data_IF_727367981304
#
_entry.id   IF_727367981304
#
_cell.length_a   1.000
_cell.length_b   1.000
_cell.length_c   1.000
_cell.angle_alpha   90.00
_cell.angle_beta   90.00
_cell.angle_gamma   90.00
#
_symmetry.space_group_name_H-M   'P 1'
#
loop_
_entity.id
_entity.type
_entity.pdbx_description
1 polymer ?
#
# COMPACT_ATOMS: atom_id res chain seq x y z
N UNK A 1 22.72 23.16 -44.44
CA UNK A 1 22.39 24.05 -45.63
C UNK A 1 21.90 23.63 -46.56
N UNK A 2 20.64 23.86 -47.09
CA UNK A 2 19.69 23.34 -48.45
C UNK A 2 18.54 23.30 -47.69
N UNK A 3 17.42 24.24 -47.66
CA UNK A 3 15.89 23.63 -47.43
C UNK A 3 15.80 23.55 -49.03
N UNK A 4 14.27 22.52 -49.40
CA UNK A 4 13.81 22.25 -50.40
C UNK A 4 12.24 22.51 -50.18
N UNK A 5 11.61 23.04 -51.28
CA UNK A 5 10.07 23.76 -51.34
C UNK A 5 9.61 23.29 -51.55
N UNK A 6 8.13 22.51 -51.21
CA UNK A 6 6.59 22.11 -51.58
C UNK A 6 6.37 22.64 -53.50
N UNK A 7 5.68 21.31 -53.85
CA UNK A 7 4.00 21.61 -53.23
C UNK A 7 3.72 20.48 -54.75
N UNK A 8 2.48 20.33 -55.28
CA UNK A 8 1.22 19.88 -54.82
C UNK A 8 0.31 18.66 -56.11
N UNK A 9 -0.16 17.79 -55.28
CA UNK A 9 -1.27 17.39 -56.26
C UNK A 9 -2.33 17.01 -55.51
N UNK A 10 -3.91 17.65 -55.56
CA UNK A 10 -5.21 17.34 -54.83
C UNK A 10 -5.93 16.07 -55.88
N UNK A 11 -6.57 15.54 -55.31
CA UNK A 11 -7.98 14.55 -55.65
C UNK A 11 -8.93 14.60 -54.88
N UNK A 12 -9.93 14.75 -55.19
CA UNK A 12 -11.44 14.77 -54.42
C UNK A 12 -12.12 13.35 -54.30
N UNK A 13 -12.47 13.24 -52.80
CA UNK A 13 -13.20 11.89 -52.64
C UNK A 13 -14.00 12.03 -51.54
N UNK A 14 -15.43 12.10 -52.13
CA UNK A 14 -16.63 12.46 -51.25
C UNK A 14 -17.08 11.31 -50.18
N UNK A 15 -17.44 11.92 -48.93
CA UNK A 15 -18.70 11.06 -48.27
C UNK A 15 -18.81 11.60 -46.68
N UNK A 16 -19.89 12.85 -46.69
CA UNK A 16 -20.30 12.71 -45.43
C UNK A 16 -20.69 11.74 -44.22
N UNK A 17 -21.11 12.74 -42.88
CA UNK A 17 -20.44 12.97 -41.69
C UNK A 17 -21.22 12.31 -40.43
N UNK A 18 -20.82 12.13 -39.56
CA UNK A 18 -21.21 11.54 -37.84
C UNK A 18 -20.67 12.55 -37.28
N UNK A 19 -20.59 13.80 -36.31
CA UNK A 19 -20.76 14.20 -35.04
C UNK A 19 -19.62 13.54 -34.00
N UNK A 20 -18.26 14.48 -34.12
CA UNK A 20 -17.50 14.64 -32.48
C UNK A 20 -16.79 16.57 -32.77
N UNK A 21 -18.08 16.98 -32.02
CA UNK A 21 -17.21 18.79 -31.70
C UNK A 21 -18.39 19.40 -30.90
N UNK A 22 -17.92 19.01 -29.62
CA UNK A 22 -18.46 20.17 -28.60
C UNK A 22 -17.48 20.26 -27.21
N UNK A 23 -16.30 20.50 -27.77
CA UNK A 23 -14.84 20.32 -26.37
C UNK A 23 -14.22 21.38 -26.63
N UNK A 24 -14.45 22.70 -26.82
CA UNK A 24 -13.76 23.76 -26.33
C UNK A 24 -14.20 25.32 -27.52
N UNK A 25 -15.16 25.97 -26.63
CA UNK A 25 -15.12 27.65 -26.63
C UNK A 25 -15.85 27.90 -25.95
N UNK A 26 -15.32 28.86 -24.96
CA UNK A 26 -16.40 30.37 -24.52
C UNK A 26 -16.41 30.28 -22.55
N UNK A 27 -15.03 30.61 -22.22
CA UNK A 27 -14.70 31.96 -22.30
C UNK A 27 -15.96 32.85 -21.79
N UNK A 28 -15.54 33.36 -20.83
CA UNK A 28 -16.04 34.63 -19.99
C UNK A 28 -17.41 34.42 -19.39
N UNK A 29 -17.78 34.21 -18.11
CA UNK A 29 -17.94 35.58 -16.99
C UNK A 29 -17.66 35.40 -15.58
N UNK A 30 -17.22 36.85 -15.24
CA UNK A 30 -16.35 37.42 -14.41
C UNK A 30 -17.55 37.27 -13.24
N UNK A 31 -17.89 36.76 -12.00
CA UNK A 31 -18.40 37.07 -11.02
C UNK A 31 -17.42 36.80 -9.63
N UNK A 32 -17.37 37.80 -8.58
CA UNK A 32 -16.64 38.38 -7.46
C UNK A 32 -16.87 37.30 -6.63
N UNK A 33 -16.13 36.51 -6.52
CA UNK A 33 -15.72 35.92 -4.77
C UNK A 33 -14.91 36.47 -4.45
N UNK A 34 -15.64 37.65 -2.95
CA UNK A 34 -14.81 38.49 -2.56
C UNK A 34 -14.34 37.14 -1.50
N UNK A 35 -13.55 36.69 -1.16
CA UNK A 35 -12.47 35.52 -0.28
C UNK A 35 -12.32 36.85 0.88
N UNK A 36 -12.95 37.04 1.69
CA UNK A 36 -12.02 37.52 2.89
C UNK A 36 -11.34 37.46 3.57
N UNK A 37 -10.03 38.21 3.44
CA UNK A 37 -8.82 38.28 3.58
C UNK A 37 -8.65 38.85 5.03
N UNK A 38 -9.64 38.42 5.61
CA UNK A 38 -9.66 38.65 7.39
C UNK A 38 -9.63 37.76 8.72
N UNK A 39 -8.59 36.18 7.62
CA UNK A 39 -8.48 35.57 8.80
C UNK A 39 -7.25 35.22 8.93
N UNK A 40 -6.22 35.82 8.71
CA UNK A 40 -4.54 35.54 8.76
C UNK A 40 -3.84 36.36 9.54
N UNK A 41 -4.46 37.18 10.11
CA UNK A 41 -3.84 38.31 10.88
C UNK A 41 -4.44 38.12 12.49
N UNK A 42 -4.54 36.89 13.38
CA UNK A 42 -4.56 36.60 14.40
C UNK A 42 -3.57 35.16 14.63
N UNK A 43 -3.04 34.60 14.38
CA UNK A 43 -2.33 32.84 15.11
C UNK A 43 -0.61 33.84 15.30
N UNK A 44 -0.23 34.95 15.11
CA UNK A 44 0.70 35.39 16.32
C UNK A 44 0.31 35.40 17.69
N UNK A 45 1.24 34.28 18.44
CA UNK A 45 1.53 33.85 19.42
C UNK A 45 0.34 32.97 20.54
N UNK A 46 -0.67 32.68 20.34
CA UNK A 46 -1.06 32.04 21.35
C UNK A 46 -0.46 30.03 21.43
N UNK A 47 0.63 30.06 22.44
CA UNK A 47 1.21 28.47 22.11
C UNK A 47 0.28 27.78 22.58
N UNK A 48 0.71 26.06 22.72
CA UNK A 48 -0.60 24.90 22.62
C UNK A 48 -1.03 25.28 23.79
N UNK A 49 -2.17 25.15 23.68
CA UNK A 49 -3.44 25.20 25.24
C UNK A 49 -3.76 23.57 25.57
N UNK A 50 -3.94 23.99 27.14
CA UNK A 50 -4.55 22.68 27.54
C UNK A 50 -6.29 22.82 27.02
N UNK A 51 -6.90 21.27 27.11
CA UNK A 51 -7.85 21.24 27.31
C UNK A 51 -8.54 22.20 27.58
N UNK A 52 -9.07 23.09 28.67
CA UNK A 52 -9.68 24.05 28.75
C UNK A 52 -9.37 25.69 27.99
N UNK A 53 -8.29 25.58 27.41
CA UNK A 53 -8.29 26.89 26.90
C UNK A 53 -6.98 27.18 27.33
N UNK A 54 -6.51 27.13 28.96
CA UNK A 54 -5.03 27.87 29.24
C UNK A 54 -3.79 27.66 28.51
N UNK A 55 -2.73 28.12 28.43
CA UNK A 55 -1.65 28.37 28.09
C UNK A 55 -1.25 26.53 28.41
N UNK A 56 -0.31 25.84 28.02
CA UNK A 56 0.39 24.71 28.25
C UNK A 56 1.99 25.44 29.20
N UNK A 57 2.52 24.84 30.55
CA UNK A 57 3.63 25.24 31.02
C UNK A 57 4.72 24.66 30.11
N UNK A 58 6.21 24.85 29.94
CA UNK A 58 7.03 24.49 29.10
C UNK A 58 7.03 23.05 29.34
N UNK A 59 6.91 22.50 30.51
CA UNK A 59 7.41 21.04 30.84
C UNK A 59 6.23 20.37 29.86
N UNK A 60 5.14 20.59 29.64
CA UNK A 60 3.62 20.50 29.62
C UNK A 60 3.79 19.88 28.34
N UNK A 61 4.55 21.09 27.29
CA UNK A 61 4.58 21.80 25.96
C UNK A 61 6.01 20.58 25.37
N UNK A 62 6.79 20.32 26.45
CA UNK A 62 8.15 19.03 25.92
C UNK A 62 7.34 17.69 26.13
N UNK A 63 6.10 17.43 27.35
CA UNK A 63 5.63 16.10 27.17
C UNK A 63 4.86 15.81 25.70
N UNK A 64 3.90 16.80 25.57
CA UNK A 64 2.70 16.74 24.49
C UNK A 64 3.31 16.68 22.96
N UNK A 65 5.03 17.50 23.00
CA UNK A 65 5.88 16.88 21.49
C UNK A 65 6.23 15.76 21.56
N UNK A 66 6.52 14.91 22.66
CA UNK A 66 7.24 13.52 22.89
C UNK A 66 5.54 12.45 22.56
N UNK A 67 4.33 13.09 23.17
CA UNK A 67 2.99 12.46 22.61
C UNK A 67 3.05 12.30 21.20
N UNK A 68 3.01 13.53 20.64
CA UNK A 68 2.80 13.95 19.20
C UNK A 68 4.36 12.57 18.35
N UNK A 69 5.16 12.60 18.58
CA UNK A 69 6.56 12.04 18.19
C UNK A 69 5.81 10.36 18.20
N UNK A 70 5.62 10.17 19.47
CA UNK A 70 5.05 8.63 19.62
C UNK A 70 4.00 8.49 18.73
N UNK A 71 3.00 9.08 18.43
CA UNK A 71 1.92 9.00 17.66
C UNK A 71 2.01 8.52 16.57
N UNK A 72 3.01 9.50 16.35
CA UNK A 72 3.44 9.62 14.39
C UNK A 72 4.39 7.90 14.49
N UNK A 73 5.51 7.94 14.85
CA UNK A 73 6.47 6.54 14.99
C UNK A 73 5.49 5.51 14.90
N UNK A 74 4.67 5.44 16.22
CA UNK A 74 3.45 4.35 16.25
C UNK A 74 2.82 3.80 14.63
N UNK A 75 1.92 4.86 14.57
CA UNK A 75 1.36 4.74 13.30
C UNK A 75 2.31 4.72 11.79
N UNK A 76 3.01 4.90 12.14
CA UNK A 76 3.98 4.79 10.35
C UNK A 76 4.15 3.53 10.70
N UNK A 77 4.93 2.71 12.42
CA UNK A 77 5.41 1.63 12.38
C UNK A 77 4.24 0.39 11.91
N UNK A 78 2.88 0.56 12.10
CA UNK A 78 1.58 -0.38 11.69
C UNK A 78 1.38 -0.16 10.93
N UNK A 79 1.40 0.92 10.03
CA UNK A 79 1.51 1.15 8.63
C UNK A 79 2.07 0.67 7.98
N UNK A 80 3.59 0.14 8.29
CA UNK A 80 4.24 -0.58 7.53
C UNK A 80 4.13 -1.28 7.62
N UNK A 81 3.64 -2.65 8.58
CA UNK A 81 3.00 -3.94 8.56
C UNK A 81 1.70 -4.29 7.15
N UNK A 82 1.02 -3.12 7.52
CA UNK A 82 -0.23 -3.13 6.82
C UNK A 82 -0.30 -3.28 5.03
N UNK A 83 0.96 -2.33 4.54
CA UNK A 83 1.30 -1.61 3.31
C UNK A 83 2.06 -3.23 2.65
N UNK A 84 2.69 -3.84 3.59
CA UNK A 84 3.99 -4.96 2.85
C UNK A 84 3.10 -6.00 3.18
N UNK A 85 2.06 -6.47 4.46
CA UNK A 85 1.34 -7.65 4.35
C UNK A 85 -0.29 -7.37 3.28
N UNK A 86 -0.61 -6.54 2.75
CA UNK A 86 -1.72 -6.35 1.96
C UNK A 86 -3.00 -7.27 2.75
N UNK A 87 -3.44 -8.25 1.99
CA UNK A 87 -4.48 -9.23 2.32
C UNK A 87 -4.11 -10.33 3.09
N UNK A 88 -3.20 -10.53 3.99
CA UNK A 88 -2.54 -11.39 5.07
C UNK A 88 -2.16 -10.42 6.66
N UNK A 89 -2.56 -9.35 6.18
CA UNK A 89 -2.80 -8.26 7.75
C UNK A 89 -4.24 -7.93 7.87
N UNK A 90 -4.71 -7.87 9.43
CA UNK A 90 -5.79 -7.44 9.41
C UNK A 90 -5.72 -5.63 9.90
N UNK A 91 -6.51 -4.95 10.42
CA UNK A 91 -6.58 -3.84 10.75
C UNK A 91 -5.49 -3.50 11.89
N UNK A 92 -5.40 -2.23 12.07
CA UNK A 92 -4.41 -1.52 13.17
C UNK A 92 -5.25 -1.67 14.31
N UNK A 93 -4.67 -2.07 15.44
CA UNK A 93 -5.04 -1.39 16.68
C UNK A 93 -4.09 -0.89 17.43
N UNK A 94 -4.39 0.36 18.32
CA UNK A 94 -4.05 1.28 19.12
C UNK A 94 -4.47 1.31 20.64
N UNK A 95 -3.68 1.57 21.52
CA UNK A 95 -3.53 2.16 22.73
C UNK A 95 -3.03 3.59 22.93
N UNK A 96 -3.68 4.28 23.88
CA UNK A 96 -4.21 5.65 23.79
C UNK A 96 -3.53 6.38 25.36
N UNK A 97 -3.14 7.25 24.49
CA UNK A 97 -2.97 8.33 25.60
C UNK A 97 -3.42 9.72 25.70
N UNK A 98 -4.39 10.29 26.79
CA UNK A 98 -4.72 11.43 26.75
C UNK A 98 -3.56 12.43 27.04
N UNK A 99 -3.43 13.12 26.10
CA UNK A 99 -2.53 14.48 26.52
C UNK A 99 -2.73 15.56 27.04
N UNK A 100 -2.29 16.46 27.48
CA UNK A 100 -2.62 18.10 28.26
C UNK A 100 -3.45 19.12 27.51
N UNK A 101 -3.97 18.34 26.38
CA UNK A 101 -3.94 19.39 25.30
C UNK A 101 -6.15 18.83 25.27
N UNK A 102 -5.82 17.72 26.07
CA UNK A 102 -7.49 16.56 26.32
C UNK A 102 -7.55 15.96 24.52
N UNK A 103 -6.37 15.59 23.46
CA UNK A 103 -6.61 15.02 22.94
C UNK A 103 -5.68 13.40 23.07
N UNK A 104 -6.54 11.97 22.25
CA UNK A 104 -5.38 11.29 22.13
C UNK A 104 -4.13 10.94 21.11
N UNK A 105 -3.42 10.56 21.75
CA UNK A 105 -1.94 10.07 21.11
C UNK A 105 -1.89 8.19 20.51
N UNK A 106 -1.67 7.62 20.22
CA UNK A 106 -1.11 6.63 20.07
C UNK A 106 0.03 6.23 20.58
N UNK A 107 0.08 5.59 21.62
CA UNK A 107 1.76 5.09 22.46
C UNK A 107 1.69 3.54 21.99
N UNK A 108 0.72 3.02 21.66
CA UNK A 108 1.06 1.62 21.00
C UNK A 108 0.62 0.81 20.40
N UNK A 109 0.86 -0.04 19.46
CA UNK A 109 -0.03 -0.22 18.19
C UNK A 109 0.15 -1.83 18.01
N UNK A 110 -0.55 -2.80 17.12
CA UNK A 110 -0.03 -3.90 16.81
C UNK A 110 -0.96 -3.82 15.60
N UNK A 111 -0.84 -4.97 14.17
CA UNK A 111 -1.09 -5.31 13.18
C UNK A 111 -1.46 -6.81 13.07
N UNK A 112 -2.73 -7.72 13.14
CA UNK A 112 -2.65 -9.44 13.10
C UNK A 112 -1.83 -9.12 11.88
N UNK A 113 -1.12 -10.00 11.90
CA UNK A 113 -0.52 -11.01 10.86
C UNK A 113 -0.98 -12.32 10.41
N UNK A 114 -1.65 -12.94 9.37
CA UNK A 114 -1.99 -14.13 9.68
C UNK A 114 -0.83 -15.01 8.81
N UNK A 115 -0.11 -15.81 9.34
CA UNK A 115 1.14 -16.81 9.43
C UNK A 115 0.49 -18.03 9.27
N UNK A 116 -0.53 -18.67 9.14
CA UNK A 116 -0.99 -19.86 8.96
C UNK A 116 -0.68 -20.19 7.23
N UNK A 117 -0.14 -21.72 7.29
CA UNK A 117 0.39 -22.18 6.06
C UNK A 117 -1.19 -22.15 5.10
N UNK A 118 -1.26 -22.23 3.78
CA UNK A 118 -2.71 -22.62 2.63
C UNK A 118 -3.08 -24.11 2.80
N UNK A 119 -3.93 -24.83 3.43
CA UNK A 119 -4.29 -26.25 3.45
C UNK A 119 -4.05 -26.60 1.96
N UNK A 120 -3.24 -27.68 1.69
CA UNK A 120 -3.67 -28.59 0.65
C UNK A 120 -2.86 -27.91 -0.68
N UNK A 121 -2.36 -26.60 -0.68
CA UNK A 121 -1.95 -25.68 -1.60
C UNK A 121 0.05 -25.56 -1.65
N UNK A 122 0.69 -26.16 -1.85
CA UNK A 122 2.42 -26.26 -1.02
C UNK A 122 2.76 -24.71 -1.30
N UNK A 123 2.26 -24.24 -3.13
CA UNK A 123 2.51 -23.21 -4.17
C UNK A 123 2.18 -21.73 -3.46
N UNK A 124 0.85 -21.79 -2.99
CA UNK A 124 0.17 -20.94 -2.31
C UNK A 124 0.93 -20.55 -0.89
N UNK A 125 1.41 -21.61 -0.26
CA UNK A 125 1.88 -21.21 1.27
C UNK A 125 3.31 -20.47 0.60
N UNK A 126 4.17 -21.02 -0.13
CA UNK A 126 5.22 -20.25 -0.55
C UNK A 126 5.14 -19.15 -0.41
N UNK A 127 3.91 -18.45 -1.54
CA UNK A 127 4.13 -16.98 -1.98
C UNK A 127 3.33 -16.18 -0.60
N UNK A 128 2.49 -17.00 0.19
CA UNK A 128 1.65 -16.14 1.00
C UNK A 128 2.74 -16.02 2.37
N UNK A 129 3.96 -16.87 2.46
CA UNK A 129 5.04 -16.64 3.64
C UNK A 129 6.21 -16.07 3.26
N UNK A 130 6.05 -15.62 1.79
CA UNK A 130 7.31 -14.79 1.99
C UNK A 130 7.04 -13.32 2.00
N UNK A 131 5.23 -13.02 1.56
CA UNK A 131 4.45 -12.00 1.79
C UNK A 131 4.38 -11.46 3.52
N UNK A 132 4.39 -12.89 4.15
CA UNK A 132 4.44 -12.73 5.80
C UNK A 132 5.22 -12.38 6.39
N UNK A 133 6.28 -12.84 5.67
CA UNK A 133 7.81 -12.34 6.18
C UNK A 133 8.45 -11.07 5.89
N UNK A 134 7.77 -10.42 4.73
CA UNK A 134 8.14 -9.22 4.35
C UNK A 134 7.50 -8.17 5.51
N UNK A 135 6.17 -8.59 5.54
CA UNK A 135 5.30 -8.03 6.36
C UNK A 135 5.75 -7.51 7.94
N UNK A 136 5.97 -8.62 8.39
CA UNK A 136 6.69 -8.64 10.10
C UNK A 136 7.86 -7.77 9.91
N UNK A 137 8.63 -8.19 8.76
CA UNK A 137 10.14 -6.96 8.86
C UNK A 137 10.05 -5.84 8.31
N UNK A 138 8.66 -5.08 8.09
CA UNK A 138 8.35 -4.43 7.42
C UNK A 138 8.86 -2.77 8.04
N UNK A 139 8.33 -2.75 8.97
CA UNK A 139 8.81 -1.38 9.80
C UNK A 139 10.48 -1.59 9.91
N UNK A 140 10.93 0.11 10.28
CA UNK A 140 12.45 0.14 10.42
C UNK A 140 13.10 -0.66 11.71
N UNK A 141 12.43 -0.77 12.76
CA UNK A 141 12.57 -1.02 14.17
C UNK A 141 11.29 -2.27 14.34
N UNK A 142 11.77 -3.00 13.52
CA UNK A 142 10.40 -4.80 14.31
C UNK A 142 10.56 -4.84 15.44
N UNK A 143 9.47 -5.69 15.91
CA UNK A 143 9.25 -5.79 17.66
C UNK A 143 9.80 -7.07 17.98
N UNK A 144 10.37 -7.76 18.77
CA UNK A 144 11.00 -8.97 19.03
C UNK A 144 9.29 -9.77 18.56
N UNK A 145 8.00 -9.39 18.81
CA UNK A 145 6.79 -10.11 18.46
C UNK A 145 7.28 -10.21 16.78
N UNK A 146 7.58 -9.46 15.95
CA UNK A 146 7.51 -9.22 14.42
C UNK A 146 8.41 -10.28 13.93
N UNK A 147 9.88 -10.29 15.07
CA UNK A 147 10.61 -11.22 14.58
C UNK A 147 10.00 -12.81 14.69
N UNK A 148 9.33 -13.20 15.70
CA UNK A 148 9.08 -14.34 16.30
C UNK A 148 8.18 -14.78 15.08
N UNK A 149 7.13 -14.45 14.67
CA UNK A 149 5.94 -14.11 13.37
C UNK A 149 6.70 -14.26 11.94
N UNK A 150 7.69 -13.82 11.81
CA UNK A 150 8.68 -13.84 10.64
C UNK A 150 9.63 -15.18 10.38
N UNK A 151 10.01 -15.75 12.04
CA UNK A 151 10.89 -16.74 12.23
C UNK A 151 10.03 -18.06 11.86
N UNK A 152 8.87 -17.86 12.51
CA UNK A 152 7.68 -19.87 12.13
C UNK A 152 7.08 -19.09 10.35
N UNK A 153 6.82 -18.46 10.04
CA UNK A 153 6.71 -17.93 8.76
C UNK A 153 7.75 -18.68 7.79
N UNK A 154 9.19 -18.53 7.75
CA UNK A 154 10.02 -18.65 7.54
C UNK A 154 10.51 -20.78 7.46
N UNK A 155 10.18 -21.05 8.60
CA UNK A 155 9.53 -22.44 9.03
C UNK A 155 8.52 -22.81 7.99
N UNK A 156 7.37 -22.57 7.60
CA UNK A 156 6.60 -22.82 7.15
C UNK A 156 6.84 -23.04 5.69
N UNK A 157 7.65 -21.81 5.30
CA UNK A 157 8.14 -21.73 3.84
C UNK A 157 8.87 -22.46 3.77
N UNK A 158 10.08 -23.26 3.97
CA UNK A 158 10.92 -24.00 3.90
C UNK A 158 10.56 -25.57 3.67
N UNK A 159 9.22 -25.77 4.91
CA UNK A 159 8.10 -27.10 4.41
C UNK A 159 7.62 -27.38 3.14
N UNK A 160 6.88 -25.92 3.12
CA UNK A 160 6.15 -25.45 1.44
C UNK A 160 6.92 -25.80 0.14
N UNK A 161 7.92 -24.95 0.68
CA UNK A 161 8.79 -25.42 -0.80
C UNK A 161 9.56 -27.05 -0.88
N UNK A 162 9.61 -27.45 0.23
CA UNK A 162 10.22 -28.85 -0.19
C UNK A 162 8.88 -29.80 -0.39
N UNK A 163 7.27 -29.44 0.10
CA UNK A 163 6.34 -30.46 -0.31
C UNK A 163 5.86 -30.13 -1.95
N UNK A 164 6.25 -28.76 -2.19
CA UNK A 164 5.94 -28.74 -3.93
C UNK A 164 6.68 -29.13 -4.76
N UNK A 165 7.88 -28.91 -4.10
CA UNK A 165 9.11 -29.67 -4.89
C UNK A 165 8.76 -31.48 -5.43
N UNK A 166 8.18 -31.85 -3.84
CA UNK A 166 7.98 -33.49 -4.26
C UNK A 166 6.70 -33.25 -5.52
N UNK A 167 5.61 -32.78 -5.40
CA UNK A 167 4.75 -32.54 -6.10
C UNK A 167 4.67 -32.25 -7.41
N UNK A 168 5.81 -31.26 -7.46
CA UNK A 168 5.88 -31.22 -8.86
C UNK A 168 6.51 -32.40 -9.68
N UNK A 169 8.09 -32.84 -8.88
CA UNK A 169 8.41 -34.38 -9.55
C UNK A 169 7.80 -35.39 -9.94
N UNK A 170 6.30 -35.32 -8.70
CA UNK A 170 5.46 -36.68 -8.96
C UNK A 170 4.61 -36.24 -10.31
N UNK A 171 3.95 -34.92 -10.65
CA UNK A 171 3.48 -34.86 -11.60
C UNK A 171 4.72 -34.98 -13.06
N UNK A 172 5.33 -34.87 -12.75
CA UNK A 172 6.50 -34.91 -13.90
C UNK A 172 6.46 -36.15 -14.40
N UNK A 173 6.84 -36.99 -13.55
CA UNK A 173 6.88 -38.28 -13.58
C UNK A 173 5.58 -39.10 -13.79
N UNK A 174 4.36 -39.19 -13.68
CA UNK A 174 3.34 -38.95 -14.50
C UNK A 174 3.09 -38.71 -15.80
N UNK A 175 3.15 -37.33 -15.65
CA UNK A 175 3.32 -36.60 -17.65
C UNK A 175 4.42 -37.97 -18.21
N UNK A 176 5.27 -38.08 -17.97
CA UNK A 176 6.27 -39.18 -18.88
C UNK A 176 5.98 -40.24 -18.86
N UNK A 177 5.29 -40.69 -17.91
CA UNK A 177 4.23 -42.34 -18.15
C UNK A 177 3.31 -42.57 -18.92
N UNK A 178 2.43 -41.40 -18.93
CA UNK A 178 0.88 -41.18 -19.89
C UNK A 178 1.50 -41.12 -20.78
N UNK A 179 2.52 -40.18 -21.24
CA UNK A 179 3.25 -40.03 -22.56
C UNK A 179 4.09 -41.46 -23.37
N UNK A 180 4.52 -42.31 -22.42
CA UNK A 180 5.11 -43.42 -23.21
C UNK A 180 4.22 -44.57 -22.66
N UNK A 181 2.34 -44.08 -23.20
CA UNK A 181 1.47 -45.33 -22.71
C UNK A 181 0.94 -45.21 -24.42
N UNK A 182 0.67 -43.88 -24.64
CA UNK A 182 -0.05 -43.64 -26.15
C UNK A 182 0.72 -44.21 -27.09
N UNK A 183 -0.25 -45.03 -27.82
CA UNK A 183 0.10 -45.45 -28.84
C UNK A 183 0.42 -44.54 -30.15
N UNK A 184 1.11 -44.73 -31.27
CA UNK A 184 1.07 -43.91 -32.22
C UNK A 184 -0.14 -43.87 -32.63
N UNK A 185 -0.72 -43.24 -33.06
CA UNK A 185 -1.78 -43.03 -34.19
C UNK A 185 -1.30 -43.00 -35.16
N UNK A 186 -1.79 -44.31 -36.18
CA UNK A 186 -1.13 -44.26 -37.38
C UNK A 186 -1.38 -43.36 -38.67
N UNK A 187 -0.89 -42.64 -38.96
CA UNK A 187 -1.89 -41.80 -39.67
C UNK A 187 -2.27 -42.86 -41.31
N UNK A 188 -3.39 -43.25 -41.66
CA UNK A 188 -4.16 -43.94 -42.94
C UNK A 188 -4.37 -42.49 -44.00
#
# INVERSE_FOLDING_TARGET
>A
MSAFIASPIAASGSASPAIAEEAQRRAQTDDATQVSEDDQRASEATGPTRADGTPLAPEEIQYLEQLKQTDRAVRQHEMAHQIAGGPYTGGASYEYEIGPDGKRYAVAGEVPIDYGPVPGDPQATVEKMQTVIAAALAPADPSPKDYQVAAQARQYLLEAKLEAALEQSQMNQARNDGAATSPPEQAA
#
